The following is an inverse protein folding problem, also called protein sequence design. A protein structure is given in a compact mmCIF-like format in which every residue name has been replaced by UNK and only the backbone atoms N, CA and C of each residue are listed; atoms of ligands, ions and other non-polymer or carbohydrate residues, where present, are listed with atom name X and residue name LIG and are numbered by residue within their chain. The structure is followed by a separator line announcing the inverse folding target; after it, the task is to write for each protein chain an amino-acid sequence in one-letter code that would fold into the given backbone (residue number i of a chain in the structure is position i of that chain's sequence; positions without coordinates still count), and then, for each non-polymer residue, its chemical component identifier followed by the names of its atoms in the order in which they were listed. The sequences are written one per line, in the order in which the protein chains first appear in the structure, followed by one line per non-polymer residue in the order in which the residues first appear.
data_IF_838565193714
#
_entry.id   IF_838565193714
#
_cell.length_a   1.000
_cell.length_b   1.000
_cell.length_c   1.000
_cell.angle_alpha   90.00
_cell.angle_beta   90.00
_cell.angle_gamma   90.00
#
_symmetry.space_group_name_H-M   'P 1'
#
loop_
_entity.id
_entity.type
_entity.pdbx_description
1 polymer ?
#
# COMPACT_ATOMS: atom_id res chain seq x y z
N UNK A 1 -18.95 25.24 -12.62
CA UNK A 1 -18.22 24.92 -11.95
C UNK A 1 -19.01 24.45 -10.49
N UNK A 2 -20.34 24.94 -10.71
CA UNK A 2 -21.08 24.44 -9.09
C UNK A 2 -21.46 23.10 -9.72
N UNK A 3 -22.54 22.84 -10.55
CA UNK A 3 -22.82 21.98 -11.15
C UNK A 3 -21.87 20.61 -11.13
N UNK A 4 -20.81 20.95 -11.20
CA UNK A 4 -19.78 19.61 -11.29
C UNK A 4 -19.35 19.08 -9.82
N UNK A 5 -19.26 20.35 -8.89
CA UNK A 5 -19.05 20.04 -7.32
C UNK A 5 -20.11 19.69 -6.79
N UNK A 6 -21.80 19.78 -7.13
CA UNK A 6 -22.87 19.62 -6.63
C UNK A 6 -23.24 18.13 -6.94
N UNK A 7 -22.68 17.58 -8.23
CA UNK A 7 -23.36 16.36 -9.15
C UNK A 7 -21.98 15.38 -7.78
N UNK A 8 -20.58 15.60 -8.13
CA UNK A 8 -20.01 14.84 -7.32
C UNK A 8 -19.65 14.59 -5.51
N UNK A 9 -20.26 15.60 -5.31
CA UNK A 9 -20.41 15.45 -3.22
C UNK A 9 -21.28 14.55 -2.90
N UNK A 10 -22.75 14.21 -3.39
CA UNK A 10 -23.29 13.09 -3.23
C UNK A 10 -22.56 11.50 -3.56
N UNK A 11 -21.91 11.29 -4.51
CA UNK A 11 -21.80 10.17 -5.19
C UNK A 11 -19.94 10.48 -4.49
N UNK A 12 -19.59 10.83 -4.13
CA UNK A 12 -18.57 11.06 -3.37
C UNK A 12 -18.29 10.78 -1.77
N UNK A 13 -19.90 11.40 -1.14
CA UNK A 13 -20.19 10.82 0.11
C UNK A 13 -20.68 9.56 -0.18
N UNK A 14 -21.41 9.24 -0.50
CA UNK A 14 -22.05 7.65 -0.65
C UNK A 14 -21.09 6.87 -0.84
N UNK A 15 -20.50 6.77 -1.74
CA UNK A 15 -19.21 5.83 -2.00
C UNK A 15 -18.00 6.15 -0.96
N UNK A 16 -17.54 7.21 0.04
CA UNK A 16 -17.03 7.33 0.97
C UNK A 16 -17.47 6.29 2.27
N UNK A 17 -19.09 6.71 2.51
CA UNK A 17 -19.68 5.96 3.31
C UNK A 17 -20.13 4.55 3.28
N UNK A 18 -20.32 3.97 2.22
CA UNK A 18 -20.06 2.69 1.78
C UNK A 18 -18.69 2.08 1.39
N UNK A 19 -18.00 2.59 1.22
CA UNK A 19 -16.35 2.14 1.11
C UNK A 19 -15.72 2.10 1.80
N UNK A 20 -15.57 2.23 2.56
CA UNK A 20 -14.30 2.51 4.03
C UNK A 20 -12.72 3.22 3.08
N UNK A 21 -13.14 4.32 1.98
CA UNK A 21 -12.25 4.58 1.25
C UNK A 21 -10.97 5.68 2.25
N UNK A 22 -11.53 6.40 2.85
CA UNK A 22 -9.97 6.98 3.96
C UNK A 22 -9.62 6.09 4.71
N UNK A 23 -10.27 4.72 5.05
CA UNK A 23 -9.76 3.50 6.14
C UNK A 23 -8.46 3.12 4.62
N UNK A 24 -8.85 2.66 3.67
CA UNK A 24 -7.82 1.92 2.30
C UNK A 24 -6.96 2.96 2.40
N UNK A 25 -7.31 4.11 2.20
CA UNK A 25 -6.08 5.15 2.05
C UNK A 25 -5.33 4.86 3.69
N UNK A 26 -5.73 4.85 4.65
CA UNK A 26 -4.76 4.90 5.55
C UNK A 26 -3.66 3.48 5.24
N UNK A 27 -4.46 2.77 5.14
CA UNK A 27 -3.96 1.80 4.59
C UNK A 27 -2.72 1.42 3.64
N UNK A 28 -2.87 2.20 2.77
CA UNK A 28 -1.69 2.20 1.51
C UNK A 28 -0.57 3.22 1.90
N UNK A 29 -0.71 4.46 2.82
CA UNK A 29 -0.19 5.37 3.10
C UNK A 29 0.76 4.60 4.41
N UNK A 30 -0.14 3.75 5.04
CA UNK A 30 0.86 3.50 6.39
C UNK A 30 1.76 2.14 5.81
N UNK A 31 1.17 0.97 4.93
CA UNK A 31 2.05 0.41 3.93
C UNK A 31 3.45 1.27 3.36
N UNK A 32 3.40 2.20 2.43
CA UNK A 32 4.15 3.14 2.20
C UNK A 32 5.04 3.45 3.11
N UNK A 33 4.61 4.29 4.50
CA UNK A 33 5.39 4.49 5.38
C UNK A 33 6.38 3.49 6.31
N UNK A 34 5.64 2.55 6.31
CA UNK A 34 6.69 1.02 6.72
C UNK A 34 7.75 0.30 5.97
N UNK A 35 7.02 0.53 5.14
CA UNK A 35 8.27 0.64 3.52
C UNK A 35 9.36 1.40 3.76
N UNK A 36 9.79 2.56 4.00
CA UNK A 36 10.37 3.33 3.75
C UNK A 36 11.26 3.58 5.41
N UNK A 37 10.50 3.45 6.45
CA UNK A 37 11.57 3.29 7.83
C UNK A 37 12.26 1.68 7.83
N UNK A 38 11.46 0.63 6.92
CA UNK A 38 12.37 -0.42 6.93
C UNK A 38 13.61 -0.64 6.07
N UNK A 39 13.41 0.39 5.13
CA UNK A 39 14.17 0.46 4.18
C UNK A 39 15.88 1.22 4.78
N UNK A 40 15.31 2.68 5.96
CA UNK A 40 16.31 3.24 6.71
C UNK A 40 16.81 2.48 7.58
N UNK A 41 16.10 1.84 8.04
CA UNK A 41 16.49 1.05 9.37
C UNK A 41 17.73 -0.48 9.08
N UNK A 42 17.00 -0.71 7.75
CA UNK A 42 17.62 -1.77 7.71
C UNK A 42 18.60 -1.56 6.57
N UNK A 43 18.86 -0.47 6.24
CA UNK A 43 20.02 0.24 5.05
C UNK A 43 19.58 -0.53 3.74
N UNK A 44 18.96 -1.79 3.51
CA UNK A 44 18.79 -2.57 2.29
C UNK A 44 17.94 -1.70 1.13
N UNK A 45 17.99 -2.05 0.09
CA UNK A 45 17.47 -1.43 -1.58
C UNK A 45 15.83 -1.57 -0.90
N UNK A 46 14.98 -1.39 -1.59
CA UNK A 46 13.88 -0.78 -1.84
C UNK A 46 13.75 -2.23 -2.91
N UNK A 47 14.45 -2.60 -3.88
CA UNK A 47 13.92 -3.84 -4.72
C UNK A 47 14.41 -5.01 -4.02
N UNK A 48 15.05 -5.07 -2.93
CA UNK A 48 14.80 -6.74 -1.94
C UNK A 48 13.96 -6.81 -1.30
N UNK A 49 13.74 -8.23 -1.05
CA UNK A 49 12.32 -8.35 -0.36
C UNK A 49 12.60 -8.09 1.34
N UNK A 50 13.59 -7.49 1.67
CA UNK A 50 13.96 -7.17 2.98
C UNK A 50 12.59 -6.26 3.21
N UNK A 51 12.26 -5.11 2.78
CA UNK A 51 11.73 -4.28 3.01
C UNK A 51 10.19 -4.20 2.88
N UNK A 52 9.98 -5.09 1.63
CA UNK A 52 8.63 -5.47 1.56
C UNK A 52 8.22 -6.71 2.76
N UNK A 53 8.82 -7.44 3.37
CA UNK A 53 8.73 -8.71 4.16
C UNK A 53 8.34 -7.69 5.78
N UNK A 54 9.37 -6.89 5.95
CA UNK A 54 8.50 -5.48 6.92
C UNK A 54 6.87 -5.41 6.57
N UNK A 55 6.67 -5.07 5.68
CA UNK A 55 5.39 -4.12 5.49
C UNK A 55 4.53 -5.36 5.61
N UNK A 56 4.90 -7.07 4.57
CA UNK A 56 4.15 -7.73 4.99
C UNK A 56 3.80 -8.29 6.56
N UNK A 57 4.56 -8.19 7.02
CA UNK A 57 4.59 -8.44 8.85
C UNK A 57 3.70 -7.53 9.32
N UNK A 58 3.73 -6.29 9.12
CA UNK A 58 3.07 -5.48 9.88
C UNK A 58 1.70 -5.34 9.61
N UNK A 59 1.64 -6.04 8.23
CA UNK A 59 0.30 -5.39 7.85
C UNK A 59 -1.02 -6.92 8.60
N UNK A 60 0.00 -8.71 8.37
CA UNK A 60 -0.39 -9.09 9.67
C UNK A 60 -0.71 -9.16 10.76
N UNK A 61 0.62 -8.37 11.25
CA UNK A 61 0.42 -7.95 12.81
C UNK A 61 -0.96 -7.39 12.93
N UNK A 62 -1.15 -6.15 12.42
CA UNK A 62 -2.52 -5.19 12.30
C UNK A 62 -3.29 -5.97 12.33
N UNK A 63 -3.81 -7.34 11.36
CA UNK A 63 -4.97 -7.60 11.28
C UNK A 63 -5.23 -8.86 12.15
N UNK A 64 -3.81 -9.21 13.21
CA UNK A 64 -3.95 -10.54 14.24
C UNK A 64 -4.63 -9.46 15.54
N UNK A 65 -4.08 -8.35 15.70
CA UNK A 65 -4.72 -7.12 16.79
C UNK A 65 -5.96 -6.75 16.77
N UNK A 66 -6.18 -6.48 15.70
CA UNK A 66 -7.85 -6.08 15.07
C UNK A 66 -8.67 -7.29 15.61
N UNK A 67 -8.27 -8.49 15.02
CA UNK A 67 -8.75 -9.73 15.40
C UNK A 67 -8.87 -9.78 16.60
N UNK A 68 -8.10 -9.67 17.87
CA UNK A 68 -8.10 -9.94 19.00
C UNK A 68 -8.79 -9.07 19.97
N UNK A 69 -8.50 -7.65 19.23
CA UNK A 69 -9.58 -6.13 19.88
C UNK A 69 -10.82 -6.60 19.73
N UNK A 70 -10.88 -7.19 18.36
CA UNK A 70 -12.56 -7.40 18.32
C UNK A 70 -13.56 -8.47 18.45
N UNK A 71 -12.35 -9.34 18.59
CA UNK A 71 -13.07 -10.83 18.41
C UNK A 71 -13.94 -11.87 17.36
N UNK A 72 -13.87 -11.19 16.79
CA UNK A 72 -14.80 -11.26 15.13
C UNK A 72 -13.56 -11.34 14.05
N UNK A 73 -13.42 -11.90 13.34
CA UNK A 73 -12.86 -12.11 11.76
C UNK A 73 -13.80 -11.36 10.69
N UNK A 74 -13.63 -10.38 9.97
CA UNK A 74 -14.31 -9.70 9.37
C UNK A 74 -13.80 -9.70 7.71
N UNK A 75 -13.68 -11.12 7.49
CA UNK A 75 -13.11 -11.67 6.23
C UNK A 75 -12.80 -10.92 4.70
N UNK A 76 -13.83 -10.13 4.32
CA UNK A 76 -13.81 -9.53 3.43
C UNK A 76 -12.93 -8.00 3.65
N UNK A 77 -13.04 -7.19 5.05
CA UNK A 77 -12.56 -6.11 5.38
C UNK A 77 -10.72 -6.72 5.45
N UNK A 78 -10.63 -7.54 6.12
CA UNK A 78 -9.50 -8.00 6.50
C UNK A 78 -8.52 -8.31 5.78
N UNK A 79 -9.11 -8.38 4.34
CA UNK A 79 -8.44 -9.02 3.49
C UNK A 79 -7.79 -8.04 2.31
N UNK A 80 -9.17 -6.85 2.01
CA UNK A 80 -9.12 -5.74 1.41
C UNK A 80 -7.87 -4.75 2.32
N UNK A 81 -7.99 -4.73 3.02
CA UNK A 81 -6.82 -3.67 4.05
C UNK A 81 -5.71 -4.40 4.13
N UNK A 82 -5.02 -5.91 3.96
CA UNK A 82 -4.08 -6.44 4.35
C UNK A 82 -3.60 -6.11 1.91
N UNK A 83 -4.32 -6.40 1.57
CA UNK A 83 -4.10 -6.32 -0.14
C UNK A 83 -3.74 -4.41 0.12
N UNK A 84 -4.25 -3.69 0.55
CA UNK A 84 -4.44 -2.06 0.41
C UNK A 84 -2.77 -1.87 0.78
N UNK A 85 -2.73 -2.52 2.30
CA UNK A 85 -1.34 -2.61 2.76
C UNK A 85 0.28 -2.83 2.00
N UNK A 86 -0.04 -4.18 1.49
CA UNK A 86 0.82 -4.69 0.42
C UNK A 86 0.93 -4.48 -0.75
N UNK A 87 0.12 -3.87 -1.86
CA UNK A 87 0.16 -3.65 -2.84
C UNK A 87 0.99 -3.04 -3.68
N UNK A 88 1.04 -1.79 -3.02
CA UNK A 88 2.25 -0.59 -3.78
C UNK A 88 3.77 -0.84 -3.58
N UNK A 89 3.70 -1.33 -1.91
CA UNK A 89 5.18 -1.99 -1.73
C UNK A 89 5.45 -3.11 -2.63
N UNK A 90 4.92 -3.53 -3.11
CA UNK A 90 5.24 -5.34 -3.70
C UNK A 90 5.48 -4.35 -5.15
N UNK A 91 4.69 -3.23 -5.87
CA UNK A 91 4.79 -3.05 -6.98
C UNK A 91 5.86 -2.35 -7.44
N UNK A 92 6.42 -1.77 -6.52
CA UNK A 92 7.33 -1.00 -6.55
C UNK A 92 8.52 -1.77 -6.22
N UNK A 93 9.09 -2.52 -5.52
CA UNK A 93 9.98 -4.11 -5.45
C UNK A 93 10.19 -4.15 -6.94
N UNK A 94 9.04 -5.21 -7.07
CA UNK A 94 9.09 -5.51 -8.55
C UNK A 94 9.43 -4.45 -9.57
N UNK A 95 8.94 -3.09 -9.98
CA UNK A 95 9.42 -2.57 -10.65
C UNK A 95 10.75 -2.08 -11.01
N UNK A 96 11.07 -2.09 -9.45
CA UNK A 96 13.13 -1.58 -9.45
C UNK A 96 13.79 -2.86 -9.39
N UNK A 97 12.92 -3.81 -8.94
CA UNK A 97 13.89 -5.05 -9.68
C UNK A 97 14.66 -5.31 -10.87
N UNK A 98 12.83 -5.10 -11.36
CA UNK A 98 13.10 -5.30 -12.86
C UNK A 98 14.01 -3.91 -13.67
N UNK A 99 14.05 -3.20 -13.39
CA UNK A 99 15.35 -1.63 -13.35
C UNK A 99 16.23 -2.25 -13.47
N UNK A 100 17.02 -2.53 -12.17
CA UNK A 100 17.75 -3.02 -11.95
C UNK A 100 18.62 -4.46 -12.94
N UNK A 101 17.46 -5.61 -13.50
CA UNK A 101 17.72 -6.33 -14.09
C UNK A 101 18.35 -5.91 -15.54
N UNK A 102 17.20 -4.90 -16.23
CA UNK A 102 17.63 -4.40 -17.06
C UNK A 102 17.90 -2.92 -17.02
N UNK A 103 19.73 -3.01 -16.99
CA UNK A 103 20.07 -1.48 -17.30
C UNK A 103 19.79 -1.08 -18.50
N UNK A 104 19.36 0.89 -18.24
CA UNK A 104 19.68 1.62 -19.61
C UNK A 104 20.74 0.92 -20.56
N UNK A 105 20.84 0.60 -21.71
CA UNK A 105 21.55 0.79 -22.53
C UNK A 105 22.38 2.35 -22.79
N UNK A 106 23.77 2.28 -22.11
CA UNK A 106 23.83 3.74 -22.69
C UNK A 106 23.89 4.03 -23.89
N UNK A 107 22.75 5.11 -24.14
CA UNK A 107 23.02 5.80 -25.89
C UNK A 107 24.21 5.47 -26.79
N UNK A 108 24.15 5.22 -27.59
CA UNK A 108 25.10 5.05 -28.37
C UNK A 108 25.71 6.33 -28.97
N UNK A 109 26.77 7.30 -28.08
CA UNK A 109 27.29 8.64 -28.60
C UNK A 109 28.76 8.27 -29.21
N UNK A 110 27.82 8.59 -30.92
CA UNK A 110 28.22 8.60 -32.19
C UNK A 110 28.86 9.89 -32.14
#
# INVERSE_FOLDING_TARGET
MQFIIDFYRPLSGEIASMTGASDSLAHVHGGMAILILARIITRRSLATWVPFLFVLTAALLKEIADRIAHGVWRMPDSAFDIINTIFWPWILMMGLRWRRAHPDRPGSEY
#
